data_IF_101747563600
#
_entry.id   IF_101747563600
#
_cell.length_a   1.000
_cell.length_b   1.000
_cell.length_c   1.000
_cell.angle_alpha   90.00
_cell.angle_beta   90.00
_cell.angle_gamma   90.00
#
_symmetry.space_group_name_H-M   'P 1'
#
loop_
_entity.id
_entity.type
_entity.pdbx_description
1 polymer ?
#
# COMPACT_ATOMS: atom_id res chain seq x y z
N UNK A 1 -18.27 -0.71 -4.78
CA UNK A 1 -17.91 -0.37 -6.39
C UNK A 1 -17.11 1.07 -5.84
N UNK A 2 -17.91 2.03 -5.55
CA UNK A 2 -17.71 3.49 -4.68
C UNK A 2 -16.67 2.68 -3.90
N UNK A 3 -16.52 1.65 -2.77
CA UNK A 3 -16.31 1.13 -1.58
C UNK A 3 -14.59 0.95 -1.50
N UNK A 4 -13.88 0.89 -2.89
CA UNK A 4 -12.69 0.44 -3.25
C UNK A 4 -12.13 1.46 -3.63
N UNK A 5 -12.54 2.31 -3.95
CA UNK A 5 -11.78 3.99 -4.46
C UNK A 5 -11.59 4.51 -2.94
N UNK A 6 -12.81 4.49 -2.26
CA UNK A 6 -12.56 4.95 -0.66
C UNK A 6 -11.64 4.42 0.37
N UNK A 7 -11.03 3.28 0.31
CA UNK A 7 -10.48 2.40 1.22
C UNK A 7 -9.09 2.96 0.24
N UNK A 8 -8.47 2.96 -1.02
CA UNK A 8 -7.43 3.44 -1.47
C UNK A 8 -7.18 4.85 -1.53
N UNK A 9 -8.34 5.64 -0.93
CA UNK A 9 -8.10 7.34 -0.81
C UNK A 9 -7.32 7.49 0.28
N UNK A 10 -7.06 7.10 0.80
CA UNK A 10 -6.66 7.24 3.01
C UNK A 10 -7.95 7.85 3.86
N UNK A 11 -9.19 7.70 3.70
CA UNK A 11 -10.63 8.05 3.89
C UNK A 11 -10.53 7.02 5.07
N UNK A 12 -10.39 5.67 5.20
CA UNK A 12 -10.67 4.88 6.10
C UNK A 12 -9.81 4.73 7.45
N UNK A 13 -10.04 6.00 8.04
CA UNK A 13 -9.37 5.97 9.35
C UNK A 13 -9.66 4.80 10.33
N UNK A 14 -9.01 4.32 11.12
CA UNK A 14 -9.26 3.02 11.70
C UNK A 14 -10.43 3.18 12.93
N UNK A 15 -11.35 2.23 12.74
CA UNK A 15 -12.92 3.03 13.15
C UNK A 15 -12.27 2.37 14.88
N UNK A 16 -13.22 3.75 15.84
CA UNK A 16 -12.99 3.21 17.26
C UNK A 16 -13.27 1.51 17.63
N UNK A 17 -12.54 1.55 18.69
CA UNK A 17 -12.50 0.06 19.12
C UNK A 17 -13.69 -0.96 19.58
N UNK A 18 -14.63 -0.04 19.33
CA UNK A 18 -16.07 -0.54 20.09
C UNK A 18 -16.83 -0.55 18.70
N UNK A 19 -16.64 -0.28 17.42
CA UNK A 19 -17.38 -0.13 16.53
C UNK A 19 -17.50 -1.72 15.98
N UNK A 20 -19.35 -1.99 15.06
CA UNK A 20 -19.16 -3.15 14.82
C UNK A 20 -18.57 -2.97 13.28
N UNK A 21 -17.82 -1.80 12.82
CA UNK A 21 -17.21 -1.90 11.48
C UNK A 21 -15.41 -2.66 11.82
N UNK A 22 -15.16 -2.94 12.81
CA UNK A 22 -13.93 -3.36 13.70
C UNK A 22 -13.58 -4.61 12.81
N UNK A 23 -14.07 -5.25 13.15
CA UNK A 23 -13.96 -6.70 12.57
C UNK A 23 -13.91 -6.49 11.22
N UNK A 24 -14.88 -5.59 10.58
CA UNK A 24 -14.67 -5.66 9.04
C UNK A 24 -13.44 -5.01 8.50
N UNK A 25 -13.07 -3.66 8.68
CA UNK A 25 -11.73 -3.19 8.66
C UNK A 25 -10.62 -4.13 8.71
N UNK A 26 -10.87 -4.85 9.64
CA UNK A 26 -9.41 -5.51 10.20
C UNK A 26 -9.40 -6.71 9.01
N UNK A 27 -10.59 -7.22 8.22
CA UNK A 27 -10.77 -8.04 7.36
C UNK A 27 -9.86 -7.94 6.06
N UNK A 28 -10.34 -6.18 5.73
CA UNK A 28 -10.22 -5.65 4.61
C UNK A 28 -9.06 -5.19 5.02
N UNK A 29 -8.01 -4.77 5.77
CA UNK A 29 -6.68 -4.16 6.03
C UNK A 29 -5.80 -5.54 6.26
N UNK A 30 -6.15 -6.97 6.49
CA UNK A 30 -5.41 -7.86 5.78
C UNK A 30 -5.25 -8.23 4.79
N UNK A 31 -6.42 -8.64 4.04
CA UNK A 31 -6.35 -8.40 3.03
C UNK A 31 -5.75 -7.58 2.02
N UNK A 32 -5.65 -6.28 1.95
CA UNK A 32 -4.97 -5.15 1.55
C UNK A 32 -3.35 -5.45 1.66
N UNK A 33 -2.85 -5.84 3.23
CA UNK A 33 -1.55 -6.29 3.71
C UNK A 33 -1.26 -7.43 2.80
N UNK A 34 -1.75 -8.46 2.50
CA UNK A 34 -1.43 -9.26 1.88
C UNK A 34 -1.28 -9.55 0.63
N UNK A 35 -1.75 -8.42 -0.20
CA UNK A 35 -1.95 -8.09 -1.59
C UNK A 35 -0.84 -6.94 -1.96
N UNK A 36 -0.50 -5.99 -0.61
CA UNK A 36 0.55 -5.68 -0.51
C UNK A 36 1.90 -6.53 -0.82
N UNK A 37 1.93 -7.16 0.54
CA UNK A 37 3.43 -8.27 0.55
C UNK A 37 3.60 -9.03 -0.09
N UNK A 38 2.25 -10.01 -0.92
CA UNK A 38 2.51 -10.68 -2.33
C UNK A 38 3.14 -9.91 -3.42
N UNK A 39 3.35 -8.50 -3.40
CA UNK A 39 3.45 -7.92 -4.41
C UNK A 39 5.07 -7.09 -4.66
N UNK A 40 5.41 -7.61 -3.12
CA UNK A 40 6.78 -7.39 -3.24
C UNK A 40 7.81 -8.72 -2.98
N UNK A 41 8.84 -8.44 -3.40
CA UNK A 41 10.43 -9.49 -3.71
C UNK A 41 10.24 -10.10 -2.30
N UNK A 42 10.68 -11.28 -1.80
CA UNK A 42 10.69 -12.08 -0.62
C UNK A 42 12.06 -11.33 0.29
N UNK A 43 12.80 -10.51 -0.32
CA UNK A 43 13.95 -9.96 0.83
C UNK A 43 13.15 -8.86 1.24
N UNK A 44 12.25 -8.37 0.39
CA UNK A 44 11.73 -7.41 1.13
C UNK A 44 10.37 -7.14 1.86
N UNK A 45 9.83 -8.67 2.01
CA UNK A 45 8.44 -8.71 2.72
C UNK A 45 8.95 -8.61 4.42
N UNK A 46 10.29 -9.34 4.23
CA UNK A 46 10.73 -9.33 6.04
C UNK A 46 11.29 -8.24 6.61
N UNK A 47 11.43 -6.90 5.80
CA UNK A 47 10.96 -5.72 6.62
C UNK A 47 9.94 -5.10 6.98
N UNK A 48 8.69 -5.12 6.27
CA UNK A 48 7.64 -4.67 6.00
C UNK A 48 6.61 -5.47 7.00
N UNK A 49 6.88 -6.83 7.05
CA UNK A 49 6.10 -8.09 7.91
C UNK A 49 5.75 -7.84 9.35
N UNK A 50 6.31 -6.76 9.79
CA UNK A 50 5.60 -6.47 11.10
C UNK A 50 4.96 -5.14 11.12
N UNK A 51 4.53 -4.26 10.31
CA UNK A 51 3.11 -3.86 10.16
C UNK A 51 2.45 -3.15 10.41
N UNK A 52 1.88 -2.43 11.45
CA UNK A 52 0.60 -2.88 12.02
C UNK A 52 -0.88 -3.05 11.36
N UNK A 53 -0.44 -1.84 10.30
CA UNK A 53 -1.61 -1.73 8.75
C UNK A 53 -1.06 -2.03 7.61
N UNK A 54 -1.80 -2.21 6.85
CA UNK A 54 -1.90 -1.88 5.14
C UNK A 54 -1.21 -0.44 4.98
N UNK A 55 -1.90 0.26 5.82
CA UNK A 55 -1.74 1.82 6.05
C UNK A 55 -0.08 2.35 6.66
N UNK A 56 0.18 1.73 6.96
CA UNK A 56 1.45 1.64 7.96
C UNK A 56 2.46 1.83 6.87
N UNK A 57 2.15 0.15 6.40
CA UNK A 57 3.03 -1.08 5.37
C UNK A 57 3.05 -0.03 3.76
N UNK A 58 2.45 0.71 3.71
CA UNK A 58 2.13 1.60 2.39
C UNK A 58 2.92 2.87 2.87
N UNK A 59 2.31 3.66 3.83
CA UNK A 59 3.86 4.50 4.11
C UNK A 59 5.55 4.19 4.12
N UNK A 60 5.69 2.64 4.79
CA UNK A 60 6.92 3.03 5.08
C UNK A 60 7.74 2.33 3.79
N UNK A 61 6.94 1.99 2.81
CA UNK A 61 7.09 1.58 1.32
C UNK A 61 7.51 3.02 1.18
N UNK A 62 6.35 3.94 0.70
CA UNK A 62 6.46 5.04 -0.19
C UNK A 62 8.13 6.29 0.54
N UNK A 63 8.20 6.50 1.64
CA UNK A 63 8.87 6.61 2.44
C UNK A 63 10.17 5.92 2.42
N UNK A 64 10.44 4.80 1.83
CA UNK A 64 11.44 4.45 1.70
C UNK A 64 11.87 4.03 -0.06
N UNK A 65 11.29 4.29 -0.92
CA UNK A 65 10.70 4.07 -2.12
C UNK A 65 10.20 5.20 -3.05
N UNK A 66 9.74 6.08 -2.24
CA UNK A 66 8.85 6.99 -3.14
C UNK A 66 9.60 8.26 -3.85
N UNK A 67 10.50 8.57 -2.90
CA UNK A 67 11.66 9.64 -3.58
C UNK A 67 13.07 8.95 -4.30
N UNK A 68 13.62 7.64 -4.07
CA UNK A 68 14.28 7.28 -4.74
C UNK A 68 13.86 6.43 -6.35
N UNK A 69 12.40 6.15 -6.21
CA UNK A 69 12.46 6.05 -7.61
C UNK A 69 11.69 7.11 -8.17
N UNK A 70 11.50 8.68 -8.59
CA UNK A 70 10.73 9.57 -8.86
C UNK A 70 11.72 9.80 -10.13
N UNK A 71 13.32 9.24 -9.96
CA UNK A 71 14.55 9.52 -11.40
C UNK A 71 14.24 8.20 -11.76
N UNK A 72 14.04 6.95 -11.36
CA UNK A 72 13.75 5.83 -11.90
C UNK A 72 12.77 5.81 -12.98
N UNK A 73 11.29 6.74 -12.02
CA UNK A 73 10.05 6.55 -12.80
C UNK A 73 10.23 7.45 -13.97
N UNK A 74 10.62 8.44 -14.13
CA UNK A 74 10.94 9.32 -15.41
C UNK A 74 11.75 8.76 -16.32
N UNK A 75 12.74 8.33 -16.11
CA UNK A 75 13.66 7.25 -16.62
C UNK A 75 12.76 6.30 -17.60
N UNK A 76 11.80 5.47 -16.59
CA UNK A 76 11.06 4.53 -17.64
C UNK A 76 10.19 5.45 -18.39
N UNK A 77 9.77 6.26 -17.91
CA UNK A 77 8.08 6.75 -18.90
C UNK A 77 9.43 7.42 -20.11
N UNK A 78 10.01 7.95 -19.78
CA UNK A 78 11.16 8.54 -21.07
C UNK A 78 11.34 7.13 -21.87
N UNK A 79 12.01 6.34 -21.77
CA UNK A 79 12.48 4.94 -22.41
C UNK A 79 10.74 4.53 -23.09
N UNK A 80 9.76 4.26 -22.39
CA UNK A 80 8.35 4.02 -22.98
C UNK A 80 8.03 5.19 -24.47
N UNK A 81 8.14 6.60 -23.69
CA UNK A 81 7.93 7.36 -24.65
C UNK A 81 8.61 7.60 -25.95
N UNK A 82 10.19 7.04 -25.98
CA UNK A 82 10.68 7.10 -27.12
C UNK A 82 10.86 5.48 -27.82
N UNK A 83 9.83 4.44 -27.48
CA UNK A 83 9.44 3.40 -28.15
C UNK A 83 8.25 3.07 -28.82
N UNK A 84 7.17 4.28 -28.57
CA UNK A 84 5.80 4.66 -29.21
C UNK A 84 6.16 6.07 -29.89
#
# INVERSE_FOLDING_TARGET
>A
GKDKLDFIGGTFEMPPARSQNLEKWRKVDSMVTTCILSSLSKELIYVFIYSLSSQILWEEIKKRFGQSNEPLFYQIKQEISFLT
#
